data_IF_438613616542
#
_entry.id   IF_438613616542
#
_cell.length_a   1.000
_cell.length_b   1.000
_cell.length_c   1.000
_cell.angle_alpha   90.00
_cell.angle_beta   90.00
_cell.angle_gamma   90.00
#
_symmetry.space_group_name_H-M   'P 1'
#
loop_
_entity.id
_entity.type
_entity.pdbx_description
1 polymer ?
#
# COMPACT_ATOMS: atom_id res chain seq x y z
N UNK A 1 10.45 -19.89 -40.93
CA UNK A 1 8.60 -20.02 -39.80
C UNK A 1 9.42 -18.56 -39.31
N UNK A 2 8.01 -17.30 -39.59
CA UNK A 2 8.24 -16.29 -39.32
C UNK A 2 8.10 -16.33 -37.39
N UNK A 3 8.52 -15.42 -36.55
CA UNK A 3 8.61 -15.36 -35.48
C UNK A 3 7.51 -14.22 -35.65
N UNK A 4 6.13 -14.75 -35.16
CA UNK A 4 5.13 -13.80 -34.42
C UNK A 4 5.61 -12.94 -33.45
N UNK A 5 5.49 -11.32 -33.60
CA UNK A 5 5.44 -10.85 -32.82
C UNK A 5 4.05 -10.36 -31.79
N UNK A 6 4.40 -11.29 -30.47
CA UNK A 6 2.97 -10.98 -29.80
C UNK A 6 2.70 -9.61 -29.36
N UNK A 7 1.60 -8.71 -29.70
CA UNK A 7 1.36 -7.57 -29.34
C UNK A 7 0.33 -7.46 -28.39
N UNK A 8 0.70 -6.81 -27.07
CA UNK A 8 0.15 -7.22 -25.67
C UNK A 8 -1.03 -5.77 -25.46
N UNK A 9 -2.38 -5.80 -25.44
CA UNK A 9 -3.46 -5.10 -25.50
C UNK A 9 -3.54 -5.09 -23.55
N UNK A 10 -3.16 -4.65 -23.32
CA UNK A 10 -3.85 -4.17 -21.34
C UNK A 10 -4.42 -2.60 -21.20
N UNK A 11 -5.66 -2.55 -21.67
CA UNK A 11 -6.38 -1.22 -20.91
C UNK A 11 -6.24 -1.49 -19.38
N UNK A 12 -5.16 -0.22 -19.04
CA UNK A 12 -5.22 0.79 -18.40
C UNK A 12 -5.33 1.65 -19.41
N UNK A 13 -6.63 2.38 -19.22
CA UNK A 13 -7.11 2.37 -20.52
C UNK A 13 -6.24 2.53 -21.88
N UNK A 14 -5.54 2.25 -22.41
CA UNK A 14 -4.88 2.36 -24.18
C UNK A 14 -4.41 1.29 -25.06
N UNK A 15 -5.66 1.63 -26.46
CA UNK A 15 -5.72 1.31 -27.50
C UNK A 15 -4.44 1.00 -28.37
N UNK A 16 -4.43 -0.52 -28.77
CA UNK A 16 -3.01 -0.73 -29.64
C UNK A 16 -3.22 0.19 -31.13
N UNK A 17 -2.45 0.85 -31.55
CA UNK A 17 -2.00 0.93 -32.83
C UNK A 17 -0.53 0.56 -32.80
N UNK A 18 0.11 -0.68 -33.72
CA UNK A 18 1.14 -0.64 -34.54
C UNK A 18 0.88 -0.53 -36.01
N UNK A 19 1.83 0.87 -36.36
CA UNK A 19 2.03 1.33 -37.13
C UNK A 19 3.59 2.37 -37.08
N UNK A 20 4.59 1.98 -38.08
CA UNK A 20 5.29 2.84 -38.21
C UNK A 20 7.14 2.60 -37.62
N UNK A 21 7.52 1.83 -38.14
CA UNK A 21 8.88 2.26 -37.66
C UNK A 21 9.58 3.74 -37.78
N UNK A 22 9.89 4.69 -36.69
CA UNK A 22 10.95 5.29 -36.14
C UNK A 22 11.65 4.91 -35.27
N UNK A 23 12.82 5.94 -35.46
CA UNK A 23 14.14 5.75 -35.08
C UNK A 23 14.46 4.93 -33.56
N UNK A 24 14.98 4.63 -33.11
CA UNK A 24 15.64 4.25 -31.97
C UNK A 24 16.59 5.39 -31.70
N UNK A 25 16.53 6.83 -31.11
CA UNK A 25 17.75 7.41 -30.58
C UNK A 25 18.64 6.83 -29.39
N UNK A 26 19.26 6.66 -29.25
CA UNK A 26 19.80 6.61 -28.23
C UNK A 26 19.64 7.35 -27.17
N UNK A 27 18.49 6.57 -26.65
CA UNK A 27 18.19 7.78 -25.09
C UNK A 27 19.30 8.02 -23.98
N UNK A 28 19.84 9.31 -24.21
CA UNK A 28 20.25 9.77 -22.61
C UNK A 28 19.37 9.46 -21.53
N UNK A 29 19.96 8.30 -20.49
CA UNK A 29 19.27 7.73 -19.41
C UNK A 29 18.34 8.97 -18.80
N UNK A 30 17.04 8.87 -19.27
CA UNK A 30 15.78 9.52 -18.82
C UNK A 30 15.43 8.79 -17.42
N UNK A 31 15.62 10.25 -16.53
CA UNK A 31 15.77 9.62 -14.91
C UNK A 31 13.63 9.97 -15.12
N UNK A 32 12.79 8.69 -14.59
CA UNK A 32 11.71 9.10 -14.05
C UNK A 32 11.34 9.10 -12.67
N UNK A 33 10.02 9.79 -12.88
CA UNK A 33 9.40 9.67 -11.23
C UNK A 33 8.16 8.72 -10.95
N UNK A 34 7.93 8.31 -9.59
CA UNK A 34 6.84 7.94 -9.19
C UNK A 34 6.24 8.72 -8.17
N UNK A 35 4.95 9.28 -8.25
CA UNK A 35 4.30 9.97 -6.77
C UNK A 35 3.61 8.99 -6.32
N UNK A 36 3.72 9.29 -5.13
CA UNK A 36 2.57 8.45 -4.27
C UNK A 36 1.72 9.53 -3.37
N UNK A 37 0.51 9.53 -3.80
CA UNK A 37 -0.41 10.34 -3.18
C UNK A 37 -0.93 9.92 -1.91
N UNK A 38 -1.31 11.15 -1.29
CA UNK A 38 -2.45 10.51 0.18
C UNK A 38 -1.24 10.36 1.19
N UNK A 39 0.09 10.49 1.28
CA UNK A 39 0.90 9.98 2.02
C UNK A 39 0.90 11.00 3.16
N UNK A 40 1.38 10.36 4.36
CA UNK A 40 1.76 10.97 5.58
C UNK A 40 3.30 11.10 6.10
N UNK A 41 3.41 11.86 6.59
CA UNK A 41 5.47 12.26 7.34
C UNK A 41 5.93 10.77 8.17
N UNK A 42 6.99 10.61 7.91
CA UNK A 42 7.76 9.65 8.17
C UNK A 42 7.80 8.41 8.04
N UNK A 43 6.98 8.11 6.87
CA UNK A 43 7.08 6.29 6.44
C UNK A 43 8.59 6.73 5.68
N UNK A 44 9.05 5.29 5.52
CA UNK A 44 10.00 5.32 4.54
C UNK A 44 9.65 4.43 3.34
N UNK A 45 9.51 5.12 1.95
CA UNK A 45 9.04 4.15 0.90
C UNK A 45 10.45 3.79 -0.23
N UNK A 46 10.33 2.43 -0.27
CA UNK A 46 11.28 1.95 -1.21
C UNK A 46 10.46 1.50 -2.27
N UNK A 47 11.49 1.96 -3.30
CA UNK A 47 10.72 1.21 -4.55
C UNK A 47 11.94 0.27 -5.64
N UNK A 48 11.17 -0.88 -6.26
CA UNK A 48 12.02 -1.96 -6.74
C UNK A 48 11.31 -2.11 -8.08
N UNK A 49 12.27 -1.86 -8.99
CA UNK A 49 12.09 -2.23 -10.29
C UNK A 49 11.88 -4.19 -10.54
N UNK A 50 10.80 -4.55 -10.73
CA UNK A 50 10.53 -6.17 -10.61
C UNK A 50 10.35 -6.17 -12.31
N UNK A 51 9.86 -5.48 -12.70
CA UNK A 51 10.28 -5.78 -14.50
C UNK A 51 10.75 -4.36 -14.92
N UNK A 52 12.11 -4.25 -15.70
CA UNK A 52 12.63 -3.69 -16.98
C UNK A 52 11.90 -3.70 -18.08
N UNK A 53 12.17 -2.45 -19.02
CA UNK A 53 11.32 -2.19 -20.50
C UNK A 53 11.59 -1.16 -21.44
N UNK A 54 10.97 -1.06 -22.52
CA UNK A 54 11.20 0.29 -22.78
C UNK A 54 9.75 0.87 -22.50
N UNK A 55 9.68 2.05 -22.23
CA UNK A 55 8.46 2.76 -21.70
C UNK A 55 8.06 3.43 -23.36
N UNK A 56 6.72 3.48 -24.02
CA UNK A 56 6.20 4.64 -24.73
C UNK A 56 6.55 5.84 -24.52
N UNK A 57 6.57 6.49 -25.60
CA UNK A 57 6.38 7.59 -25.64
C UNK A 57 5.04 8.89 -24.78
N UNK A 58 3.93 8.01 -24.18
CA UNK A 58 2.96 8.63 -23.33
C UNK A 58 2.99 7.87 -21.98
N UNK A 59 4.18 7.04 -21.95
CA UNK A 59 4.48 7.31 -20.27
C UNK A 59 4.21 5.71 -19.71
N UNK A 60 2.98 4.99 -20.36
CA UNK A 60 2.12 3.92 -19.64
C UNK A 60 2.45 2.72 -20.25
N UNK A 61 2.88 2.39 -21.12
CA UNK A 61 3.25 0.86 -21.68
C UNK A 61 4.97 0.42 -21.63
N UNK A 62 4.94 0.07 -20.97
CA UNK A 62 6.61 -1.33 -21.33
C UNK A 62 6.18 -2.00 -22.56
N UNK A 63 7.80 -2.23 -22.66
CA UNK A 63 7.50 -3.11 -23.89
C UNK A 63 8.90 -3.94 -23.72
N UNK A 64 9.16 -4.91 -24.38
CA UNK A 64 10.49 -5.78 -24.33
C UNK A 64 10.88 -5.97 -22.74
N UNK A 65 9.86 -6.50 -22.29
CA UNK A 65 10.06 -6.68 -20.81
C UNK A 65 10.94 -7.75 -20.77
N UNK A 66 11.81 -7.50 -19.72
CA UNK A 66 12.31 -8.60 -19.14
C UNK A 66 12.57 -8.20 -17.04
N UNK A 67 13.33 -9.47 -16.88
CA UNK A 67 13.67 -8.79 -15.37
C UNK A 67 14.12 -7.39 -14.70
N UNK A 68 13.63 -6.90 -14.11
CA UNK A 68 14.22 -5.76 -13.27
C UNK A 68 15.58 -6.08 -12.61
N UNK A 69 15.95 -5.23 -12.36
CA UNK A 69 17.18 -5.01 -11.99
C UNK A 69 17.49 -5.53 -9.95
N UNK A 70 16.32 -5.05 -9.38
CA UNK A 70 15.66 -5.16 -8.07
C UNK A 70 14.63 -6.55 -7.50
N UNK A 71 14.78 -6.97 -8.34
CA UNK A 71 14.31 -8.42 -7.92
C UNK A 71 15.17 -9.59 -8.23
N UNK A 72 15.49 -11.10 -7.75
CA UNK A 72 15.67 -12.31 -8.49
C UNK A 72 14.00 -13.06 -8.58
N UNK A 73 15.08 -13.49 -10.46
CA UNK A 73 13.76 -13.84 -11.39
C UNK A 73 12.90 -15.47 -10.07
N UNK A 74 11.81 -14.85 -10.48
CA UNK A 74 10.84 -16.19 -9.87
C UNK A 74 9.50 -16.87 -10.48
N UNK A 75 9.40 -17.81 -10.12
CA UNK A 75 7.50 -18.18 -10.94
C UNK A 75 6.72 -17.53 -10.17
N UNK A 76 5.43 -17.69 -10.71
CA UNK A 76 4.22 -16.79 -10.62
C UNK A 76 3.06 -17.90 -11.16
N UNK A 77 2.18 -18.66 -10.39
CA UNK A 77 1.11 -19.62 -11.31
C UNK A 77 2.03 -20.17 -12.66
N UNK A 78 3.15 -21.23 -11.54
CA UNK A 78 3.92 -22.06 -12.57
C UNK A 78 4.04 -21.28 -13.86
N UNK A 79 4.22 -20.44 -13.87
CA UNK A 79 5.01 -19.27 -15.11
C UNK A 79 5.85 -19.08 -14.97
N UNK A 80 7.15 -19.36 -15.68
CA UNK A 80 8.58 -18.90 -14.85
C UNK A 80 8.69 -17.74 -16.01
N UNK A 81 8.68 -17.52 -17.57
CA UNK A 81 8.60 -16.65 -18.14
C UNK A 81 8.10 -15.55 -18.04
N UNK A 82 8.82 -14.33 -18.39
CA UNK A 82 8.34 -13.02 -17.80
C UNK A 82 7.33 -12.60 -18.85
N UNK A 83 7.67 -13.10 -19.73
CA UNK A 83 6.40 -13.08 -20.87
C UNK A 83 4.60 -13.52 -20.10
N UNK A 84 5.03 -14.63 -20.21
CA UNK A 84 3.75 -15.42 -19.49
C UNK A 84 3.12 -15.05 -18.45
N UNK A 85 3.97 -14.20 -17.37
CA UNK A 85 3.57 -13.63 -16.26
C UNK A 85 3.07 -12.48 -16.36
N UNK A 86 3.62 -11.68 -17.42
CA UNK A 86 3.61 -10.29 -18.18
C UNK A 86 1.71 -10.31 -18.66
N UNK A 87 1.75 -11.66 -19.49
CA UNK A 87 0.23 -11.98 -20.35
C UNK A 87 -0.74 -12.10 -19.41
N UNK A 88 -0.20 -12.75 -18.14
CA UNK A 88 -1.45 -13.15 -17.02
C UNK A 88 -1.77 -11.99 -16.31
N UNK A 89 -0.82 -11.08 -15.91
CA UNK A 89 -1.47 -9.68 -15.42
C UNK A 89 -1.77 -8.74 -16.40
N UNK A 90 -1.50 -8.97 -17.43
CA UNK A 90 -2.31 -7.95 -18.66
C UNK A 90 -4.16 -8.27 -18.50
N UNK A 91 -4.51 -9.27 -18.17
CA UNK A 91 -5.73 -9.57 -18.20
C UNK A 91 -6.54 -9.06 -17.05
N UNK A 92 -5.71 -8.58 -15.73
CA UNK A 92 -6.25 -7.99 -14.49
C UNK A 92 -6.37 -6.90 -14.74
N UNK A 93 -7.68 -5.83 -13.51
CA UNK A 93 -7.41 -4.98 -13.46
C UNK A 93 -6.83 -4.62 -12.57
N UNK A 94 -5.98 -3.13 -12.08
CA UNK A 94 -5.77 -2.90 -11.31
C UNK A 94 -6.01 -2.97 -9.79
N UNK A 95 -5.24 -3.39 -8.75
CA UNK A 95 -5.78 -3.82 -7.80
C UNK A 95 -6.56 -4.93 -7.40
N UNK A 96 -6.67 -5.99 -8.63
CA UNK A 96 -7.02 -6.82 -8.64
C UNK A 96 -6.96 -8.33 -7.37
N UNK A 97 -7.48 -8.85 -7.18
CA UNK A 97 -6.90 -10.36 -6.39
C UNK A 97 -5.33 -10.71 -6.87
N UNK A 98 -5.62 -10.90 -7.78
CA UNK A 98 -4.83 -11.86 -8.82
C UNK A 98 -3.25 -10.67 -8.75
N UNK A 99 -3.47 -9.31 -8.94
CA UNK A 99 -2.69 -8.41 -8.96
C UNK A 99 -1.96 -8.58 -7.80
N UNK A 100 -2.65 -8.14 -6.46
CA UNK A 100 -2.11 -8.54 -4.99
C UNK A 100 -1.31 -9.69 -4.86
N UNK A 101 -1.68 -10.83 -5.20
CA UNK A 101 -0.98 -11.94 -4.97
C UNK A 101 0.31 -12.11 -6.07
N UNK A 102 0.43 -11.52 -6.60
CA UNK A 102 2.03 -11.14 -7.47
C UNK A 102 2.36 -10.20 -7.11
N UNK A 103 1.79 -9.35 -6.47
CA UNK A 103 3.07 -8.48 -5.81
C UNK A 103 3.16 -9.05 -4.46
N UNK A 104 2.30 -9.92 -3.59
CA UNK A 104 2.84 -10.67 -2.10
C UNK A 104 4.21 -11.61 -2.77
N UNK A 105 4.20 -12.44 -3.86
CA UNK A 105 5.07 -13.31 -4.18
C UNK A 105 6.22 -12.17 -4.80
N UNK A 106 6.16 -11.17 -5.46
CA UNK A 106 6.94 -10.33 -5.73
C UNK A 106 8.10 -9.83 -5.02
N UNK A 107 7.67 -9.27 -3.69
CA UNK A 107 8.03 -9.06 -2.68
C UNK A 107 8.63 -9.72 -1.76
N UNK A 108 8.40 -11.26 -1.99
CA UNK A 108 9.63 -12.54 -1.24
C UNK A 108 10.88 -12.30 -2.25
N UNK A 109 10.72 -11.78 -3.51
CA UNK A 109 11.86 -12.04 -3.99
C UNK A 109 12.61 -10.76 -4.59
N UNK A 110 12.13 -9.60 -3.61
CA UNK A 110 13.11 -8.61 -3.79
C UNK A 110 14.70 -8.60 -3.35
N UNK A 111 15.52 -8.17 -3.88
CA UNK A 111 16.86 -7.56 -3.37
C UNK A 111 17.03 -6.59 -2.58
N UNK A 112 18.02 -7.10 -1.34
CA UNK A 112 18.17 -6.46 -0.70
C UNK A 112 18.37 -4.61 -1.26
N UNK A 113 18.58 -4.26 -1.62
CA UNK A 113 18.70 -2.91 -2.32
C UNK A 113 17.81 -2.45 -3.20
N UNK A 114 16.86 -1.22 -2.99
CA UNK A 114 15.80 -0.67 -4.03
C UNK A 114 16.36 0.43 -5.09
N UNK A 115 15.73 0.22 -5.82
CA UNK A 115 15.91 1.97 -7.03
C UNK A 115 15.89 2.53 -5.95
N UNK A 116 15.16 2.97 -5.10
CA UNK A 116 15.28 4.51 -4.52
C UNK A 116 14.39 4.16 -3.03
N UNK A 117 14.77 5.17 -1.78
CA UNK A 117 14.63 5.04 -0.92
C UNK A 117 13.79 6.52 -0.09
N UNK A 118 12.70 7.14 -0.03
CA UNK A 118 12.74 7.91 0.50
C UNK A 118 11.51 8.30 1.68
N UNK A 119 12.58 9.05 2.48
CA UNK A 119 11.52 9.47 3.60
C UNK A 119 9.98 10.39 3.50
N UNK A 120 8.72 9.83 3.69
CA UNK A 120 7.53 10.33 3.38
C UNK A 120 7.35 11.88 3.53
N UNK A 121 6.79 12.50 2.83
CA UNK A 121 6.12 13.69 3.66
C UNK A 121 4.86 13.76 3.22
N UNK A 122 4.23 15.11 4.19
CA UNK A 122 2.79 14.79 4.08
C UNK A 122 1.99 15.04 2.43
N UNK A 123 1.16 14.69 2.35
CA UNK A 123 -0.05 14.64 0.94
C UNK A 123 0.76 14.11 -0.21
N UNK A 124 1.54 13.71 -0.53
CA UNK A 124 2.73 13.38 -1.75
C UNK A 124 4.14 13.41 -1.37
N UNK A 125 4.53 12.07 -1.81
CA UNK A 125 5.81 11.93 -1.74
C UNK A 125 6.51 11.85 -3.21
N UNK A 126 7.44 11.75 -3.81
CA UNK A 126 8.00 11.60 -5.18
C UNK A 126 9.17 10.97 -4.99
N UNK A 127 9.16 9.90 -5.85
CA UNK A 127 10.47 8.89 -6.06
C UNK A 127 11.17 9.16 -7.44
N UNK A 128 12.16 9.76 -7.01
CA UNK A 128 12.99 10.25 -8.62
C UNK A 128 14.23 8.83 -8.53
N UNK A 129 14.60 9.43 -10.00
CA UNK A 129 16.14 8.66 -9.96
C UNK A 129 15.39 7.39 -10.80
N UNK A 130 14.11 7.28 -11.44
CA UNK A 130 14.01 5.69 -11.34
C UNK A 130 14.14 5.27 -13.13
N UNK A 131 14.53 4.10 -13.42
CA UNK A 131 14.39 3.70 -14.84
C UNK A 131 13.40 3.44 -15.39
N UNK A 132 13.29 3.29 -16.76
CA UNK A 132 11.72 2.41 -17.49
C UNK A 132 11.69 1.54 -16.20
N UNK A 133 10.45 1.02 -16.01
CA UNK A 133 9.99 -0.37 -15.77
C UNK A 133 8.68 -0.47 -14.80
N UNK A 134 8.28 -1.58 -14.57
CA UNK A 134 7.27 -2.02 -13.52
C UNK A 134 8.19 -2.34 -12.31
N UNK A 135 7.40 -1.75 -11.22
CA UNK A 135 8.06 -1.00 -9.78
C UNK A 135 6.68 -1.91 -8.71
N UNK A 136 7.15 -1.90 -7.90
CA UNK A 136 6.79 -2.69 -6.35
C UNK A 136 7.05 -1.24 -5.46
N UNK A 137 6.15 -1.15 -4.66
CA UNK A 137 6.57 0.23 -4.33
C UNK A 137 5.76 -0.72 -2.64
N UNK A 138 6.63 -0.09 -1.47
CA UNK A 138 6.46 -0.51 0.24
C UNK A 138 7.04 0.26 0.87
N UNK A 139 6.25 0.31 1.95
CA UNK A 139 6.85 0.90 3.27
C UNK A 139 8.43 0.02 3.74
N UNK A 140 9.56 0.32 4.48
CA UNK A 140 10.45 0.13 4.35
C UNK A 140 10.69 -0.80 5.64
N UNK A 141 11.03 -2.14 5.78
CA UNK A 141 10.34 -2.50 7.09
C UNK A 141 10.71 -2.81 8.18
N UNK A 142 10.39 -2.74 9.29
CA UNK A 142 10.27 -2.13 10.76
C UNK A 142 10.52 -0.70 11.00
N UNK A 143 10.36 0.43 9.81
CA UNK A 143 10.17 1.60 10.27
C UNK A 143 9.30 2.68 10.62
N UNK A 144 8.13 1.96 11.09
CA UNK A 144 6.85 2.38 11.35
C UNK A 144 7.18 2.11 13.25
N UNK A 145 7.31 1.03 13.63
CA UNK A 145 8.42 0.40 14.83
C UNK A 145 9.21 1.46 15.65
N UNK A 146 10.30 2.29 14.90
CA UNK A 146 11.13 3.27 15.62
C UNK A 146 10.23 4.56 15.58
N UNK A 147 9.25 4.93 14.74
CA UNK A 147 8.04 6.13 15.41
C UNK A 147 7.62 5.73 15.77
N UNK A 148 6.95 5.01 16.24
CA UNK A 148 6.16 4.74 17.27
C UNK A 148 6.36 5.12 18.48
N UNK A 149 7.82 4.51 18.88
CA UNK A 149 8.70 5.00 20.27
C UNK A 149 9.01 6.18 20.24
N UNK A 150 9.17 7.24 19.34
CA UNK A 150 9.15 8.11 18.96
C UNK A 150 7.95 9.02 19.71
N UNK A 151 7.21 8.75 18.99
CA UNK A 151 5.65 9.76 19.29
C UNK A 151 4.87 9.14 20.47
N UNK A 152 4.81 7.73 20.58
CA UNK A 152 3.72 7.39 21.21
C UNK A 152 1.83 8.01 21.20
N UNK A 153 1.89 8.29 20.19
CA UNK A 153 0.40 8.74 20.16
C UNK A 153 0.18 9.34 18.59
N UNK A 154 0.55 8.20 17.92
CA UNK A 154 0.65 8.08 16.27
C UNK A 154 -0.26 6.92 15.89
N UNK A 155 -1.15 6.24 15.56
CA UNK A 155 -1.09 4.63 14.96
C UNK A 155 -0.69 4.82 13.63
N UNK A 156 -0.57 4.05 13.39
CA UNK A 156 0.32 3.72 11.86
C UNK A 156 0.05 2.59 10.90
N UNK A 157 -0.05 2.66 9.73
CA UNK A 157 -0.10 1.33 9.37
C UNK A 157 1.10 1.57 8.01
N UNK A 158 1.25 0.41 7.77
CA UNK A 158 2.22 -0.02 6.78
C UNK A 158 1.30 -0.23 5.20
N UNK A 159 1.44 0.22 4.11
CA UNK A 159 0.80 0.00 2.92
C UNK A 159 1.01 -1.09 2.03
N UNK A 160 -0.10 -1.47 1.54
CA UNK A 160 -0.12 -2.54 0.79
C UNK A 160 0.83 -2.00 -0.22
N UNK A 161 1.40 -3.36 -0.97
CA UNK A 161 2.65 -2.95 -2.11
C UNK A 161 1.64 -2.12 -3.04
N UNK A 162 1.86 -1.22 -3.60
CA UNK A 162 1.46 -0.94 -4.93
C UNK A 162 2.48 -1.21 -6.15
N UNK A 163 1.76 -1.46 -7.05
CA UNK A 163 2.47 -1.78 -8.64
C UNK A 163 2.52 -0.62 -9.45
N UNK A 164 2.94 -0.24 -10.24
CA UNK A 164 2.95 0.94 -11.14
C UNK A 164 3.64 0.70 -12.73
N UNK A 165 3.84 0.83 -13.53
CA UNK A 165 4.61 1.29 -14.69
C UNK A 165 5.17 2.81 -14.46
N UNK A 166 6.59 3.10 -14.60
CA UNK A 166 7.19 4.68 -14.31
C UNK A 166 7.34 4.92 -15.84
N UNK A 167 7.28 5.81 -16.06
CA UNK A 167 7.22 6.91 -17.39
C UNK A 167 7.01 7.79 -16.92
N UNK A 168 7.00 8.52 -15.39
CA UNK A 168 6.76 10.19 -14.80
C UNK A 168 5.19 9.78 -14.14
N UNK A 169 4.57 8.65 -13.32
CA UNK A 169 3.49 8.04 -13.00
C UNK A 169 3.56 8.47 -11.55
N UNK A 170 2.08 8.28 -11.54
CA UNK A 170 1.35 8.62 -9.91
C UNK A 170 0.18 7.08 -9.27
N UNK A 171 0.48 6.96 -8.11
CA UNK A 171 -0.26 6.43 -7.61
C UNK A 171 -0.78 6.67 -6.10
N UNK A 172 -1.71 5.90 -5.85
CA UNK A 172 -2.17 6.43 -4.62
C UNK A 172 -1.98 5.74 -3.66
N UNK A 173 -1.72 6.12 -1.73
CA UNK A 173 -1.53 4.80 -0.90
C UNK A 173 -2.51 4.19 -0.56
N UNK A 174 -2.34 2.85 -0.19
CA UNK A 174 -2.99 1.59 -0.01
C UNK A 174 -2.91 1.31 1.75
N UNK A 175 -2.94 2.39 2.46
CA UNK A 175 -3.04 2.15 3.98
C UNK A 175 -4.39 2.61 4.68
N UNK A 176 -4.87 2.28 5.65
CA UNK A 176 -6.07 2.84 6.63
C UNK A 176 -5.33 2.60 7.51
N UNK A 177 -5.86 3.26 8.97
CA UNK A 177 -5.65 2.94 10.08
C UNK A 177 -6.83 2.92 11.11
N UNK A 178 -6.71 1.87 11.78
CA UNK A 178 -7.87 1.55 12.71
C UNK A 178 -8.49 3.10 13.73
N UNK A 179 -9.03 2.90 14.34
CA UNK A 179 -9.77 3.70 15.78
C UNK A 179 -10.02 2.74 16.74
N UNK A 180 -10.10 3.35 18.26
CA UNK A 180 -10.56 3.11 19.00
C UNK A 180 -11.06 4.07 20.12
N UNK A 181 -11.95 3.93 19.98
CA UNK A 181 -12.92 4.86 21.16
C UNK A 181 -13.78 4.31 22.32
N UNK A 182 -13.69 4.80 24.06
CA UNK A 182 -14.52 4.40 24.74
C UNK A 182 -14.83 5.84 24.61
N UNK A 183 -16.21 5.63 25.51
CA UNK A 183 -17.48 6.70 26.06
C UNK A 183 -18.11 5.76 27.09
N UNK A 184 -18.20 6.21 28.37
CA UNK A 184 -19.27 6.46 29.46
C UNK A 184 -20.52 7.12 29.41
N UNK A 185 -21.52 6.73 29.71
CA UNK A 185 -22.73 6.90 29.99
C UNK A 185 -22.87 7.45 31.14
N UNK A 186 -24.05 8.97 32.10
CA UNK A 186 -23.88 9.03 32.90
C UNK A 186 -25.59 8.61 33.00
N UNK A 187 -25.61 8.79 34.37
CA UNK A 187 -27.16 8.26 34.73
C UNK A 187 -27.80 9.59 36.35
N UNK A 188 -28.65 10.57 36.28
CA UNK A 188 -28.84 11.29 37.12
C UNK A 188 -30.04 10.76 37.74
N UNK A 189 -29.48 10.47 39.26
CA UNK A 189 -30.05 10.01 40.47
C UNK A 189 -31.16 10.70 40.50
N UNK A 190 -31.82 11.93 40.29
CA UNK A 190 -32.45 12.43 40.83
C UNK A 190 -33.75 12.12 40.27
N UNK A 191 -33.70 11.49 38.61
CA UNK A 191 -34.67 11.84 37.84
C UNK A 191 -34.77 10.26 37.24
N UNK A 192 -33.37 9.53 37.03
CA UNK A 192 -32.97 7.95 36.39
C UNK A 192 -33.05 8.34 35.06
N UNK A 193 -32.80 9.39 34.64
CA UNK A 193 -32.63 9.86 33.11
C UNK A 193 -31.37 9.54 32.83
N UNK A 194 -30.91 8.58 32.01
CA UNK A 194 -29.30 8.60 31.16
C UNK A 194 -28.92 9.13 29.84
N UNK A 195 -27.56 10.00 30.22
CA UNK A 195 -27.24 10.41 29.30
C UNK A 195 -26.83 9.82 27.80
N UNK A 196 -26.44 10.04 26.42
CA UNK A 196 -26.02 9.77 25.74
C UNK A 196 -24.41 9.23 25.79
N UNK A 197 -23.75 8.36 25.20
CA UNK A 197 -22.65 7.93 25.22
C UNK A 197 -21.22 9.25 24.98
N UNK A 198 -20.92 9.92 26.30
CA UNK A 198 -19.94 10.34 26.33
C UNK A 198 -18.54 10.06 26.79
N UNK A 199 -18.07 11.45 26.85
CA UNK A 199 -16.67 11.16 27.48
C UNK A 199 -16.35 11.39 29.35
N UNK A 200 -17.10 11.83 29.64
CA UNK A 200 -16.88 11.64 31.14
C UNK A 200 -18.28 12.04 31.74
N UNK A 201 -18.53 11.02 33.29
CA UNK A 201 -19.71 10.94 33.94
C UNK A 201 -19.80 10.85 35.16
N UNK A 202 -20.51 11.43 36.19
CA UNK A 202 -20.01 11.67 37.55
C UNK A 202 -21.57 10.13 37.86
N UNK A 203 -21.18 9.28 38.92
CA UNK A 203 -21.77 8.38 39.60
C UNK A 203 -21.13 8.08 40.91
N UNK A 204 -22.21 8.06 41.58
CA UNK A 204 -22.18 7.71 43.07
C UNK A 204 -21.27 6.45 43.60
N UNK A 205 -20.75 6.56 44.97
CA UNK A 205 -20.13 5.45 45.16
C UNK A 205 -20.88 3.96 45.45
N UNK A 206 -20.50 2.97 45.09
CA UNK A 206 -21.35 1.42 44.61
C UNK A 206 -22.34 1.67 43.37
N UNK A 207 -22.22 2.69 42.24
CA UNK A 207 -23.18 2.55 41.03
C UNK A 207 -22.34 1.89 40.42
N UNK A 208 -23.07 1.51 39.39
CA UNK A 208 -22.69 0.56 38.10
C UNK A 208 -22.29 1.69 37.00
N UNK A 209 -21.06 1.29 36.87
CA UNK A 209 -21.09 2.47 35.81
C UNK A 209 -20.50 1.39 34.36
N UNK A 210 -21.59 1.96 33.23
CA UNK A 210 -21.36 1.39 31.77
C UNK A 210 -20.25 2.23 30.95
N UNK A 211 -19.65 1.69 30.55
CA UNK A 211 -18.75 1.73 29.47
C UNK A 211 -18.72 0.96 27.96
N UNK A 212 -18.33 1.69 26.87
CA UNK A 212 -18.54 0.95 25.47
C UNK A 212 -17.47 1.38 24.90
N UNK A 213 -16.61 0.33 24.16
CA UNK A 213 -15.22 0.88 22.95
C UNK A 213 -16.04 -0.06 22.19
N UNK A 214 -15.45 1.49 21.25
CA UNK A 214 -16.34 0.95 19.62
C UNK A 214 -14.83 0.84 18.92
N UNK A 215 -14.36 -0.07 18.04
CA UNK A 215 -13.27 -0.14 17.38
C UNK A 215 -13.70 -0.02 15.65
N UNK A 216 -13.31 0.68 14.77
CA UNK A 216 -13.27 0.53 13.59
C UNK A 216 -12.03 -0.20 12.89
N UNK A 217 -12.43 -0.75 12.05
CA UNK A 217 -11.32 -1.44 11.37
C UNK A 217 -11.16 -0.83 9.85
N UNK A 218 -9.56 -0.89 9.85
CA UNK A 218 -9.11 -0.32 8.26
C UNK A 218 -9.73 -0.73 7.20
N UNK A 219 -10.05 -0.16 6.24
CA UNK A 219 -11.17 -0.22 5.01
C UNK A 219 -10.58 -1.42 4.16
N UNK A 220 -8.78 -2.27 4.19
CA UNK A 220 -8.18 -3.11 4.04
C UNK A 220 -8.46 -3.94 4.91
N UNK A 221 -8.81 -4.24 5.86
CA UNK A 221 -8.56 -5.36 7.01
C UNK A 221 -8.61 -6.87 6.10
N UNK A 222 -9.56 -6.99 4.88
CA UNK A 222 -9.51 -8.15 4.81
C UNK A 222 -8.20 -8.76 3.32
N UNK A 223 -7.07 -7.45 3.42
CA UNK A 223 -6.21 -7.91 2.82
C UNK A 223 -5.17 -8.82 3.49
N UNK A 224 -4.97 -8.72 4.93
CA UNK A 224 -4.66 -9.30 5.69
C UNK A 224 -4.78 -10.83 5.62
N UNK A 225 -3.74 -11.42 6.01
CA UNK A 225 -3.67 -13.04 5.93
C UNK A 225 -4.53 -13.30 7.58
N UNK A 226 -4.09 -12.70 8.51
CA UNK A 226 -4.75 -12.55 9.50
C UNK A 226 -4.03 -11.16 10.07
N UNK A 227 -5.86 -10.85 11.17
CA UNK A 227 -5.86 -9.64 11.33
C UNK A 227 -6.30 -9.85 12.94
N UNK A 228 -5.53 -9.04 14.24
CA UNK A 228 -5.98 -9.51 15.47
C UNK A 228 -6.54 -8.00 15.91
N UNK A 229 -6.99 -7.86 16.36
CA UNK A 229 -8.16 -6.84 17.29
C UNK A 229 -8.25 -7.17 18.85
N UNK A 230 -7.52 -6.49 19.54
CA UNK A 230 -7.25 -6.90 21.04
C UNK A 230 -7.91 -5.34 21.68
N UNK A 231 -8.48 -5.41 22.67
CA UNK A 231 -9.25 -4.43 23.74
C UNK A 231 -8.16 -4.50 24.86
N UNK A 232 -7.31 -3.82 25.18
CA UNK A 232 -6.76 -3.84 26.97
C UNK A 232 -7.37 -2.61 27.50
N UNK A 233 -8.09 -2.91 28.86
CA UNK A 233 -8.70 -1.40 29.80
C UNK A 233 -7.80 -1.57 30.94
N UNK A 234 -7.99 -0.96 31.61
CA UNK A 234 -6.98 -0.48 32.89
C UNK A 234 -7.91 0.81 33.56
N UNK A 235 -8.69 -0.08 34.38
CA UNK A 235 -9.46 0.55 35.68
C UNK A 235 -8.80 1.15 36.28
N UNK A 236 -9.20 2.32 36.83
CA UNK A 236 -8.38 3.06 37.97
C UNK A 236 -8.73 2.61 39.28
N UNK A 237 -7.87 3.16 40.71
CA UNK A 237 -8.32 2.44 41.78
C UNK A 237 -9.56 2.43 42.23
N UNK A 238 -10.42 3.44 42.36
CA UNK A 238 -12.05 3.85 42.24
C UNK A 238 -12.66 3.08 41.40
N UNK A 239 -12.29 2.03 40.34
CA UNK A 239 -13.28 1.29 39.99
C UNK A 239 -12.85 0.03 39.66
N UNK A 240 -14.01 -1.26 40.34
CA UNK A 240 -14.29 -2.52 40.32
C UNK A 240 -14.59 -3.24 39.10
N UNK A 241 -14.00 -4.22 38.62
CA UNK A 241 -14.52 -4.66 37.16
C UNK A 241 -15.68 -5.23 37.06
N UNK A 242 -17.03 -5.66 37.10
CA UNK A 242 -18.27 -6.15 37.50
C UNK A 242 -18.16 -8.01 36.79
#
# INVERSE_FOLDING_TARGET
MKKLITIFTVFFTVMFYALGILKVSAEESRNYSLTINGTTVGHTYEAYQIFKGEISEDGKTLSNIGWGSDVTPFTFEEKKEVTDIVDLLGKENDDSNKAKEFAFEAGKHLKEKPSTSVVSTADKTILSGLKPGYYLVKDKDFSQESQQAMDKKTNTSYTRFILKVVGDAEATLKSDIPTVEKKVKDKNDTTGVESTWQDAADYDFNDQVPFKLTATLPSNFDDYQTYNLEFVDTLSKGLNYN
#
